data_IF_304900905745
#
_entry.id   IF_304900905745
#
_cell.length_a   1.000
_cell.length_b   1.000
_cell.length_c   1.000
_cell.angle_alpha   90.00
_cell.angle_beta   90.00
_cell.angle_gamma   90.00
#
_symmetry.space_group_name_H-M   'P 1'
#
loop_
_entity.id
_entity.type
_entity.pdbx_description
1 polymer ?
#
# COMPACT_ATOMS: atom_id res chain seq x y z
N UNK A 1 34.19 -19.67 -20.66
CA UNK A 1 33.74 -18.40 -19.87
C UNK A 1 34.53 -18.41 -18.69
N UNK A 2 34.58 -20.29 -17.95
CA UNK A 2 35.40 -20.66 -17.44
C UNK A 2 37.14 -20.29 -17.20
N UNK A 3 37.00 -20.55 -18.34
CA UNK A 3 38.77 -20.32 -18.76
C UNK A 3 39.12 -19.19 -18.85
N UNK A 4 38.24 -17.79 -18.54
CA UNK A 4 38.83 -16.59 -18.81
C UNK A 4 38.67 -16.63 -16.98
N UNK A 5 38.08 -17.18 -16.36
CA UNK A 5 37.94 -17.28 -14.40
C UNK A 5 38.95 -17.82 -14.28
N UNK A 6 39.21 -19.15 -14.67
CA UNK A 6 41.04 -19.74 -14.36
C UNK A 6 41.76 -18.78 -14.46
N UNK A 7 41.71 -18.07 -15.85
CA UNK A 7 42.96 -16.83 -15.80
C UNK A 7 43.24 -15.84 -15.27
N UNK A 8 41.97 -15.48 -14.43
CA UNK A 8 42.31 -14.12 -13.28
C UNK A 8 42.87 -14.87 -12.57
N UNK A 9 42.07 -16.04 -11.97
CA UNK A 9 42.40 -16.11 -10.49
C UNK A 9 44.03 -16.87 -10.19
N UNK A 10 44.89 -17.51 -11.50
CA UNK A 10 45.78 -17.66 -11.58
C UNK A 10 47.10 -16.50 -11.27
N UNK A 11 46.87 -15.41 -11.71
CA UNK A 11 47.68 -14.34 -11.39
C UNK A 11 47.06 -13.09 -11.32
N UNK A 12 46.10 -12.31 -9.98
CA UNK A 12 44.96 -11.57 -10.10
C UNK A 12 45.77 -10.01 -9.97
N UNK A 13 46.91 -10.38 -9.24
CA UNK A 13 47.96 -9.04 -9.27
C UNK A 13 48.29 -8.77 -10.04
N UNK A 14 48.58 -8.98 -11.34
CA UNK A 14 49.49 -9.14 -12.35
C UNK A 14 48.13 -8.50 -13.50
N UNK A 15 47.07 -9.55 -13.56
CA UNK A 15 46.22 -9.50 -14.41
C UNK A 15 45.02 -8.50 -14.31
N UNK A 16 44.86 -8.12 -12.79
CA UNK A 16 43.88 -6.82 -12.60
C UNK A 16 43.70 -5.73 -13.57
N UNK A 17 44.66 -5.36 -14.03
CA UNK A 17 44.45 -3.66 -14.94
C UNK A 17 44.68 -4.37 -16.36
N UNK A 18 44.33 -5.37 -16.89
CA UNK A 18 43.72 -6.29 -18.02
C UNK A 18 42.15 -6.51 -17.27
N UNK A 19 41.88 -6.50 -16.67
CA UNK A 19 40.23 -6.97 -16.02
C UNK A 19 39.43 -6.36 -17.17
N UNK A 20 39.69 -5.16 -17.23
CA UNK A 20 38.26 -4.24 -17.85
C UNK A 20 37.62 -4.75 -19.25
N UNK A 21 39.19 -4.71 -19.77
CA UNK A 21 39.18 -5.16 -21.05
C UNK A 21 38.77 -6.63 -21.48
N UNK A 22 39.01 -7.59 -20.59
CA UNK A 22 38.74 -9.00 -20.62
C UNK A 22 37.20 -9.20 -19.88
N UNK A 23 36.68 -8.22 -19.56
CA UNK A 23 35.31 -8.37 -19.05
C UNK A 23 34.53 -7.17 -20.42
N UNK A 24 34.66 -6.42 -21.21
CA UNK A 24 33.74 -6.04 -22.06
C UNK A 24 33.79 -7.05 -23.00
N UNK A 25 34.29 -8.20 -23.11
CA UNK A 25 34.20 -9.74 -23.90
C UNK A 25 33.33 -10.55 -23.50
N UNK A 26 32.74 -10.73 -22.11
CA UNK A 26 32.18 -11.52 -21.46
C UNK A 26 30.70 -11.17 -21.70
N UNK A 27 29.83 -12.46 -21.83
CA UNK A 27 28.29 -12.09 -21.77
C UNK A 27 28.41 -12.61 -20.51
N UNK A 28 28.57 -11.94 -19.22
CA UNK A 28 27.98 -11.85 -17.79
C UNK A 28 26.64 -12.71 -17.69
N UNK A 29 25.69 -12.07 -18.74
CA UNK A 29 24.02 -12.52 -18.25
C UNK A 29 24.35 -14.52 -18.48
N UNK A 30 24.98 -14.90 -19.31
CA UNK A 30 24.97 -16.42 -19.51
C UNK A 30 25.74 -16.97 -18.57
N UNK A 31 26.35 -16.73 -17.58
CA UNK A 31 26.60 -17.28 -16.21
C UNK A 31 25.30 -17.68 -15.25
N UNK A 32 25.53 -18.95 -14.29
CA UNK A 32 24.47 -18.64 -13.54
C UNK A 32 24.12 -17.77 -12.82
N UNK A 33 23.27 -17.50 -11.42
CA UNK A 33 23.27 -16.31 -10.66
C UNK A 33 24.23 -16.87 -9.14
N UNK A 34 24.17 -18.12 -9.00
CA UNK A 34 25.74 -18.50 -8.14
C UNK A 34 26.84 -18.04 -8.12
N UNK A 35 27.85 -18.69 -9.54
CA UNK A 35 28.50 -18.03 -10.04
C UNK A 35 28.79 -16.36 -10.25
N UNK A 36 27.87 -15.50 -10.94
CA UNK A 36 27.80 -14.34 -10.27
C UNK A 36 28.19 -13.63 -9.04
N UNK A 37 27.15 -14.22 -8.55
CA UNK A 37 27.90 -13.85 -6.86
C UNK A 37 29.02 -13.95 -5.86
N UNK A 38 29.53 -15.14 -6.24
CA UNK A 38 30.58 -15.58 -5.85
C UNK A 38 31.44 -15.04 -6.65
N UNK A 39 31.90 -14.48 -7.85
CA UNK A 39 32.53 -13.51 -8.15
C UNK A 39 32.65 -12.46 -8.27
N UNK A 40 31.56 -11.85 -7.45
CA UNK A 40 30.89 -10.10 -7.37
C UNK A 40 31.85 -10.48 -5.86
N UNK A 41 31.83 -11.59 -5.13
CA UNK A 41 32.21 -11.66 -3.51
C UNK A 41 34.20 -11.14 -3.52
N UNK A 42 34.42 -12.45 -4.28
CA UNK A 42 36.00 -12.52 -4.69
C UNK A 42 37.30 -10.89 -5.27
N UNK A 43 35.96 -9.91 -5.76
CA UNK A 43 36.83 -9.15 -6.52
C UNK A 43 37.63 -7.75 -5.64
N UNK A 44 38.42 -7.30 -5.85
CA UNK A 44 38.92 -6.05 -5.33
C UNK A 44 38.32 -5.11 -4.83
N UNK A 45 38.26 -4.39 -3.74
CA UNK A 45 37.16 -3.43 -4.05
C UNK A 45 37.19 -2.04 -4.60
N UNK A 46 38.47 -1.85 -5.66
CA UNK A 46 38.55 -0.90 -7.15
C UNK A 46 38.03 -1.39 -7.87
N UNK A 47 37.91 -1.90 -8.12
CA UNK A 47 37.94 -3.07 -9.22
C UNK A 47 36.13 -3.36 -9.52
N UNK A 48 35.69 -3.49 -8.51
CA UNK A 48 34.06 -4.02 -8.40
C UNK A 48 33.43 -2.87 -9.17
N UNK A 49 33.62 -1.16 -9.31
CA UNK A 49 33.12 -0.36 -10.02
C UNK A 49 33.08 -0.46 -11.40
N UNK A 50 34.13 -1.44 -12.25
CA UNK A 50 34.67 -1.39 -13.70
C UNK A 50 33.46 -2.83 -13.96
N UNK A 51 33.40 -3.75 -13.11
CA UNK A 51 32.38 -5.02 -13.14
C UNK A 51 30.99 -4.66 -13.25
N UNK A 52 30.67 -3.73 -12.13
CA UNK A 52 29.32 -3.03 -12.41
C UNK A 52 29.08 -2.42 -13.33
N UNK A 53 30.09 -1.50 -14.22
CA UNK A 53 29.81 -0.93 -15.62
C UNK A 53 29.69 -2.06 -16.47
N UNK A 54 30.70 -2.89 -16.69
CA UNK A 54 30.22 -4.25 -17.52
C UNK A 54 29.27 -4.89 -17.74
N UNK A 55 29.00 -5.42 -16.30
CA UNK A 55 27.70 -5.93 -16.09
C UNK A 55 26.12 -4.71 -16.66
N UNK A 56 26.49 -3.53 -16.49
CA UNK A 56 25.51 -2.60 -16.87
C UNK A 56 25.09 -2.56 -18.52
N UNK A 57 26.41 -2.86 -18.91
CA UNK A 57 26.17 -2.98 -20.50
C UNK A 57 25.73 -4.21 -21.39
N UNK A 58 25.52 -5.22 -20.60
CA UNK A 58 25.32 -6.36 -20.89
C UNK A 58 23.67 -6.86 -20.11
N UNK A 59 23.42 -5.95 -19.34
CA UNK A 59 21.69 -6.52 -18.89
C UNK A 59 20.78 -6.00 -20.00
N UNK A 60 19.46 -6.36 -20.60
CA UNK A 60 18.87 -6.08 -20.80
C UNK A 60 18.39 -4.51 -20.72
N UNK A 61 17.80 -3.84 -21.53
CA UNK A 61 17.21 -2.18 -21.50
C UNK A 61 16.52 -2.50 -20.48
N UNK A 62 15.31 -3.38 -20.20
CA UNK A 62 14.53 -3.29 -19.16
C UNK A 62 14.74 -3.15 -17.32
N UNK A 63 16.15 -3.27 -17.23
CA UNK A 63 16.73 -3.39 -15.68
C UNK A 63 18.13 -2.25 -16.00
N UNK A 64 18.23 -1.00 -16.45
CA UNK A 64 19.33 -0.40 -16.48
C UNK A 64 18.86 1.01 -15.72
N UNK A 65 19.20 0.84 -14.02
CA UNK A 65 19.03 2.09 -13.49
C UNK A 65 19.71 2.75 -13.97
N UNK A 66 19.64 4.41 -14.22
CA UNK A 66 20.26 5.22 -14.46
C UNK A 66 21.39 5.54 -13.44
N UNK A 67 22.59 5.42 -13.74
CA UNK A 67 23.78 6.61 -13.12
C UNK A 67 23.04 8.08 -12.47
N UNK A 68 22.76 8.16 -11.25
CA UNK A 68 22.22 9.56 -11.05
C UNK A 68 20.81 9.00 -10.23
N UNK A 69 20.27 7.92 -10.45
CA UNK A 69 18.80 8.03 -9.75
C UNK A 69 18.78 7.97 -8.46
N UNK A 70 18.20 8.77 -7.96
CA UNK A 70 17.49 9.14 -6.87
C UNK A 70 16.60 8.39 -6.38
N UNK A 71 16.69 7.38 -5.10
CA UNK A 71 15.57 6.61 -4.23
C UNK A 71 14.63 7.45 -4.03
N UNK A 72 13.36 7.73 -4.89
CA UNK A 72 12.52 8.60 -3.63
C UNK A 72 11.37 7.69 -3.63
N UNK A 73 10.75 8.57 -2.68
CA UNK A 73 9.27 7.41 -1.81
C UNK A 73 8.42 8.35 -2.38
N UNK A 74 7.16 7.86 -3.02
CA UNK A 74 5.87 8.32 -3.64
C UNK A 74 4.80 8.10 -2.73
N UNK A 75 4.08 8.78 -2.55
CA UNK A 75 2.84 8.60 -1.92
C UNK A 75 1.38 8.37 -3.13
N UNK A 76 0.80 7.03 -3.53
CA UNK A 76 -0.19 7.39 -4.74
C UNK A 76 -1.82 7.32 -4.06
N UNK A 77 -2.25 7.77 -4.14
CA UNK A 77 -3.67 8.01 -3.99
C UNK A 77 -4.16 7.27 -5.11
N UNK A 78 -4.94 6.57 -5.14
CA UNK A 78 -5.76 5.75 -5.95
C UNK A 78 -7.24 6.40 -5.51
N UNK A 79 -8.27 7.31 -6.41
CA UNK A 79 -9.40 7.82 -5.97
C UNK A 79 -8.96 9.46 -5.08
N UNK A 80 -8.33 9.97 -5.80
CA UNK A 80 -8.18 11.67 -5.14
C UNK A 80 -9.44 12.05 -6.40
N UNK A 81 -10.28 12.70 -5.27
CA UNK A 81 -11.36 13.97 -5.45
C UNK A 81 -11.46 14.96 -6.49
N UNK A 82 -11.61 14.77 -7.62
CA UNK A 82 -11.79 16.40 -8.54
C UNK A 82 -12.70 17.45 -7.89
N UNK A 83 -12.61 18.57 -8.69
CA UNK A 83 -13.48 19.32 -8.46
C UNK A 83 -15.06 19.35 -8.31
N UNK A 84 -14.86 18.30 -9.28
CA UNK A 84 -15.99 17.87 -10.00
C UNK A 84 -17.06 17.05 -9.33
N UNK A 85 -17.73 16.83 -8.60
CA UNK A 85 -19.13 15.89 -7.83
C UNK A 85 -18.83 14.31 -9.00
N UNK A 86 -18.02 12.98 -8.29
CA UNK A 86 -18.19 11.94 -8.84
C UNK A 86 -16.85 11.59 -9.99
N UNK A 87 -15.97 12.74 -9.93
CA UNK A 87 -14.57 12.81 -11.04
C UNK A 87 -13.47 12.30 -10.00
N UNK A 88 -13.15 11.03 -10.82
CA UNK A 88 -11.85 10.64 -9.49
C UNK A 88 -10.51 10.64 -10.70
N UNK A 89 -9.35 10.48 -9.87
CA UNK A 89 -8.10 10.59 -10.68
C UNK A 89 -7.41 10.12 -10.25
N UNK A 90 -6.46 9.34 -10.05
CA UNK A 90 -4.85 8.52 -9.95
C UNK A 90 -3.43 9.40 -9.99
N UNK A 91 -3.05 9.64 -8.69
CA UNK A 91 -2.20 10.85 -8.63
C UNK A 91 -0.98 10.05 -7.90
N UNK A 92 -0.06 10.54 -8.04
CA UNK A 92 1.56 10.42 -7.37
C UNK A 92 1.94 11.52 -6.83
N UNK A 93 2.30 11.96 -5.70
CA UNK A 93 2.99 12.98 -4.86
C UNK A 93 4.37 12.39 -4.08
N UNK A 94 5.25 13.37 -5.30
CA UNK A 94 6.90 13.16 -4.57
C UNK A 94 6.56 14.25 -3.13
N UNK A 95 6.72 14.14 -2.18
CA UNK A 95 7.11 14.91 -0.88
C UNK A 95 8.45 15.67 -0.82
N UNK A 96 9.95 14.93 -1.73
CA UNK A 96 10.51 15.14 -1.66
C UNK A 96 11.01 16.60 -3.17
N UNK A 97 10.55 16.14 -4.43
CA UNK A 97 10.29 17.44 -5.32
C UNK A 97 9.32 18.64 -5.08
N UNK A 98 7.92 18.11 -4.50
CA UNK A 98 6.98 18.73 -4.24
C UNK A 98 5.92 18.75 -5.56
N UNK A 99 5.93 17.70 -5.71
CA UNK A 99 5.50 17.40 -7.44
C UNK A 99 4.44 16.04 -7.29
N UNK A 100 3.29 16.59 -7.84
CA UNK A 100 2.39 15.63 -8.45
C UNK A 100 2.61 15.38 -9.91
N UNK A 101 2.01 13.97 -9.85
CA UNK A 101 2.41 13.19 -11.20
C UNK A 101 1.05 12.69 -11.38
N UNK A 102 0.56 12.66 -13.04
CA UNK A 102 -0.75 12.02 -13.01
C UNK A 102 -0.65 10.95 -13.76
N UNK A 103 -0.80 9.98 -12.84
CA UNK A 103 -1.00 8.45 -13.04
C UNK A 103 -2.32 7.59 -14.14
N UNK A 104 -2.45 6.65 -14.65
CA UNK A 104 -3.41 6.35 -15.38
C UNK A 104 -4.28 6.05 -14.30
N UNK A 105 -6.22 6.49 -14.42
CA UNK A 105 -6.53 5.76 -13.73
C UNK A 105 -7.17 4.24 -14.18
N UNK A 106 -7.57 3.45 -12.77
CA UNK A 106 -8.11 2.21 -12.85
C UNK A 106 -9.05 2.33 -14.15
N UNK A 107 -9.07 0.77 -14.90
CA UNK A 107 -9.88 0.58 -15.82
C UNK A 107 -11.05 0.90 -15.12
N UNK A 108 -12.34 0.88 -16.75
CA UNK A 108 -13.59 0.97 -16.14
C UNK A 108 -14.46 2.26 -14.89
N UNK A 109 -13.28 2.94 -14.66
CA UNK A 109 -13.98 3.87 -13.53
C UNK A 109 -14.06 2.89 -12.28
N UNK A 110 -13.23 2.08 -11.63
CA UNK A 110 -13.34 1.31 -10.56
C UNK A 110 -12.63 2.31 -9.31
N UNK A 111 -13.77 2.00 -8.50
CA UNK A 111 -13.65 3.22 -7.47
C UNK A 111 -13.89 1.85 -5.97
N UNK A 112 -13.36 2.29 -5.19
CA UNK A 112 -13.74 1.82 -4.03
C UNK A 112 -12.28 0.63 -4.05
N UNK A 113 -11.17 0.51 -4.38
CA UNK A 113 -10.08 -0.74 -4.38
C UNK A 113 -10.02 -0.76 -3.06
N UNK A 114 -9.18 -1.66 -2.85
CA UNK A 114 -7.72 -2.30 -1.57
C UNK A 114 -6.67 -1.60 -2.73
N UNK A 115 -5.63 -1.12 -2.08
CA UNK A 115 -3.98 -1.06 -2.66
C UNK A 115 -3.21 -1.52 -1.88
N UNK A 116 -1.78 -2.22 -2.84
CA UNK A 116 -1.18 -2.99 -1.54
C UNK A 116 0.31 -2.35 -2.59
N UNK A 117 1.46 -1.93 -1.96
CA UNK A 117 2.38 -2.11 -2.49
C UNK A 117 3.98 -3.31 -2.20
N UNK A 118 4.18 -4.06 -2.86
CA UNK A 118 5.05 -5.01 -2.82
C UNK A 118 6.63 -4.73 -2.36
N UNK A 119 7.60 -5.25 -1.47
CA UNK A 119 8.47 -5.02 -0.94
C UNK A 119 9.44 -4.49 -2.35
N UNK A 120 9.24 -4.69 -3.79
CA UNK A 120 9.88 -5.08 -4.95
C UNK A 120 9.23 -3.84 -5.54
N UNK A 121 8.25 -2.73 -4.67
CA UNK A 121 7.77 -1.80 -5.32
C UNK A 121 6.95 -1.85 -6.51
N UNK A 122 6.59 -3.03 -6.54
CA UNK A 122 5.24 -3.54 -7.38
C UNK A 122 3.89 -2.66 -6.88
N UNK A 123 2.72 -2.16 -7.71
CA UNK A 123 1.29 -2.04 -6.94
C UNK A 123 0.30 -2.29 -7.17
N UNK A 124 -0.85 -2.99 -6.06
CA UNK A 124 -1.44 -3.86 -6.59
C UNK A 124 -2.94 -3.03 -6.73
N UNK A 125 -3.73 -2.81 -6.50
CA UNK A 125 -5.01 -3.02 -6.85
C UNK A 125 -6.06 -4.19 -6.95
N UNK A 126 -7.25 -4.60 -5.84
CA UNK A 126 -8.10 -5.54 -6.00
C UNK A 126 -9.46 -4.65 -5.72
N UNK A 127 -10.48 -5.44 -5.98
CA UNK A 127 -12.09 -5.14 -6.16
C UNK A 127 -12.58 -4.08 -6.43
N UNK A 128 -13.28 -3.37 -5.54
CA UNK A 128 -14.12 -1.81 -5.81
C UNK A 128 -15.46 -2.37 -6.59
N UNK A 129 -16.24 -1.41 -7.12
CA UNK A 129 -17.05 -0.97 -7.86
C UNK A 129 -16.78 -0.55 -9.22
N UNK A 130 -17.45 -0.67 -10.14
CA UNK A 130 -18.03 -0.22 -11.30
C UNK A 130 -19.37 0.71 -11.61
N UNK A 131 -19.62 1.90 -12.52
CA UNK A 131 -20.50 2.30 -12.77
C UNK A 131 -21.66 1.07 -13.82
N UNK A 132 -22.99 0.85 -13.36
CA UNK A 132 -23.37 0.67 -14.20
C UNK A 132 -24.46 1.60 -15.34
N UNK A 133 -23.89 1.01 -16.84
CA UNK A 133 -23.98 1.95 -18.08
C UNK A 133 -25.49 2.19 -18.22
N UNK A 134 -26.42 1.35 -17.60
CA UNK A 134 -27.72 0.99 -17.80
C UNK A 134 -28.58 1.30 -17.01
N UNK A 135 -29.07 2.46 -16.30
CA UNK A 135 -30.88 2.87 -15.98
C UNK A 135 -31.31 3.45 -16.75
N UNK A 136 -32.00 2.82 -17.40
CA UNK A 136 -33.09 2.66 -18.35
C UNK A 136 -34.41 3.65 -17.59
N UNK A 137 -34.25 5.50 -17.94
CA UNK A 137 -35.35 6.14 -16.83
C UNK A 137 -36.64 5.08 -17.72
N UNK A 138 -37.37 5.11 -16.82
CA UNK A 138 -38.76 5.14 -16.63
C UNK A 138 -39.46 6.55 -16.63
N UNK A 139 -39.74 6.62 -17.53
CA UNK A 139 -40.09 8.19 -18.02
C UNK A 139 -40.94 8.91 -17.20
N UNK A 140 -42.00 8.42 -15.60
CA UNK A 140 -42.63 8.90 -15.09
C UNK A 140 -42.14 9.65 -13.75
N UNK A 141 -40.91 9.72 -13.42
CA UNK A 141 -40.89 10.50 -11.84
C UNK A 141 -39.52 11.43 -12.26
N UNK A 142 -39.35 12.31 -11.90
CA UNK A 142 -38.20 13.38 -11.54
C UNK A 142 -37.43 13.32 -10.29
N UNK A 143 -37.29 12.12 -10.35
CA UNK A 143 -36.11 11.59 -9.22
C UNK A 143 -34.40 11.62 -9.22
N UNK A 144 -33.73 11.89 -8.38
CA UNK A 144 -32.44 12.37 -8.48
C UNK A 144 -32.00 10.98 -9.21
N UNK A 145 -31.61 10.95 -9.90
CA UNK A 145 -30.46 9.77 -10.69
C UNK A 145 -29.56 9.27 -9.33
N UNK A 146 -29.49 8.24 -8.88
CA UNK A 146 -28.66 7.54 -7.78
C UNK A 146 -28.07 6.32 -8.89
N UNK A 147 -26.64 6.84 -9.53
CA UNK A 147 -25.62 5.68 -9.99
C UNK A 147 -25.69 4.86 -9.48
N UNK A 148 -26.01 3.88 -10.07
CA UNK A 148 -25.83 2.22 -9.34
C UNK A 148 -24.77 1.49 -9.55
N UNK A 149 -24.31 0.88 -9.19
CA UNK A 149 -23.20 0.11 -9.04
C UNK A 149 -23.01 -0.99 -8.88
N UNK A 150 -21.82 -1.88 -9.89
CA UNK A 150 -21.92 -3.33 -9.46
C UNK A 150 -20.37 -3.68 -8.85
N UNK A 151 -20.40 -4.40 -7.91
CA UNK A 151 -19.27 -4.64 -6.83
C UNK A 151 -18.77 -6.04 -7.86
N UNK A 152 -17.08 -6.12 -8.15
CA UNK A 152 -16.22 -6.79 -8.80
C UNK A 152 -15.34 -7.59 -7.86
N UNK A 153 -14.58 -8.10 -8.66
CA UNK A 153 -13.17 -9.44 -8.26
C UNK A 153 -12.22 -8.68 -8.62
N UNK A 154 -12.16 -8.06 -9.94
CA UNK A 154 -11.00 -7.40 -10.81
C UNK A 154 -9.45 -7.44 -9.59
N UNK A 155 -8.57 -7.42 -10.65
CA UNK A 155 -7.13 -7.28 -9.71
C UNK A 155 -6.51 -6.78 -10.87
N UNK A 156 -5.55 -6.03 -10.42
CA UNK A 156 -4.66 -4.93 -11.60
C UNK A 156 -2.82 -5.24 -10.67
N UNK A 157 -2.07 -5.10 -12.05
CA UNK A 157 -0.49 -4.94 -11.20
C UNK A 157 -0.61 -2.99 -11.80
N UNK A 158 -0.12 -1.99 -11.58
CA UNK A 158 0.20 -0.99 -12.74
C UNK A 158 1.94 -0.83 -12.94
N UNK A 159 1.66 -0.98 -14.13
CA UNK A 159 2.93 -0.88 -14.87
C UNK A 159 3.73 0.49 -15.05
N UNK A 160 4.59 0.74 -14.11
CA UNK A 160 4.97 2.27 -13.99
C UNK A 160 5.98 2.29 -15.36
N UNK A 161 6.38 1.74 -16.34
CA UNK A 161 6.66 2.03 -17.41
C UNK A 161 5.61 2.64 -18.59
N UNK A 162 4.95 2.31 -18.52
CA UNK A 162 3.85 1.89 -19.60
C UNK A 162 2.80 3.17 -19.12
N UNK A 163 2.93 3.47 -17.26
CA UNK A 163 1.77 4.31 -16.96
C UNK A 163 0.59 3.54 -17.28
N UNK A 164 0.22 2.36 -17.25
CA UNK A 164 -0.80 0.79 -17.56
C UNK A 164 -1.13 0.15 -16.42
N UNK A 165 -2.60 0.19 -16.31
CA UNK A 165 -2.89 -1.02 -15.24
C UNK A 165 -3.26 -2.36 -15.92
N UNK A 166 -2.43 -3.40 -15.70
CA UNK A 166 -2.38 -4.79 -16.38
C UNK A 166 -3.57 -5.60 -15.45
N UNK A 167 -4.34 -6.03 -16.08
CA UNK A 167 -4.81 -6.74 -15.31
C UNK A 167 -4.41 -8.37 -15.06
N UNK A 168 -4.39 -9.00 -13.94
CA UNK A 168 -3.87 -10.40 -12.96
C UNK A 168 -5.51 -10.94 -13.09
N UNK A 169 -4.68 -12.04 -12.66
CA UNK A 169 -6.20 -13.37 -12.19
C UNK A 169 -6.88 -12.71 -11.16
N UNK A 170 -8.07 -12.17 -11.14
CA UNK A 170 -9.09 -12.03 -10.17
C UNK A 170 -9.47 -12.42 -9.08
N UNK A 171 -9.84 -12.09 -7.91
CA UNK A 171 -9.53 -13.05 -6.71
C UNK A 171 -11.43 -13.45 -7.07
N UNK A 172 -11.08 -14.29 -5.90
CA UNK A 172 -12.38 -15.42 -5.96
C UNK A 172 -13.89 -14.57 -5.45
N UNK A 173 -13.57 -13.66 -4.16
CA UNK A 173 -15.11 -12.66 -3.68
C UNK A 173 -14.64 -11.60 -4.37
N UNK A 174 -16.13 -10.76 -4.98
CA UNK A 174 -16.29 -9.93 -5.25
C UNK A 174 -15.95 -9.14 -4.10
N UNK A 175 -15.42 -7.79 -3.56
CA UNK A 175 -15.31 -7.17 -2.44
C UNK A 175 -15.27 -5.80 -2.74
N UNK A 176 -15.99 -4.65 -1.98
CA UNK A 176 -15.88 -3.31 -1.93
C UNK A 176 -14.53 -2.92 -0.58
N UNK A 177 -13.51 -2.00 -1.09
CA UNK A 177 -12.51 -1.75 -0.03
C UNK A 177 -12.11 -2.92 0.76
N UNK A 178 -11.31 -3.92 0.12
CA UNK A 178 -10.75 -4.79 1.30
C UNK A 178 -9.67 -4.91 1.54
N UNK A 179 -9.40 -4.98 2.62
CA UNK A 179 -7.86 -4.64 2.67
C UNK A 179 -7.27 -5.34 2.09
N UNK A 180 -6.08 -4.81 1.68
CA UNK A 180 -4.93 -5.51 1.25
C UNK A 180 -3.45 -5.34 1.55
N UNK A 181 -3.06 -6.67 2.05
CA UNK A 181 -1.32 -6.42 2.99
C UNK A 181 -0.77 -7.59 1.50
N UNK A 182 0.75 -7.29 1.85
CA UNK A 182 1.72 -8.31 1.44
C UNK A 182 2.16 -8.53 2.62
N UNK A 183 2.50 -10.55 2.69
CA UNK A 183 3.15 -10.59 4.15
C UNK A 183 3.64 -12.16 3.53
N UNK A 184 4.67 -12.64 4.08
CA UNK A 184 5.00 -14.24 3.34
C UNK A 184 5.14 -14.50 2.29
N UNK A 185 5.36 -13.32 1.26
CA UNK A 185 5.80 -13.75 -0.32
C UNK A 185 4.47 -13.76 -1.00
N UNK A 186 3.27 -13.07 0.05
CA UNK A 186 2.31 -13.31 -0.85
C UNK A 186 1.32 -12.05 -0.28
N UNK A 187 0.02 -11.98 -1.75
CA UNK A 187 -0.91 -10.51 -1.44
C UNK A 187 -2.08 -11.09 -0.60
N UNK A 188 -2.74 -10.54 0.24
CA UNK A 188 -3.93 -10.80 1.04
C UNK A 188 -4.54 -9.95 1.11
N UNK A 189 -5.94 -11.07 0.34
CA UNK A 189 -7.20 -9.94 0.62
C UNK A 189 -8.26 -10.45 1.72
N UNK A 190 -8.42 -9.06 2.27
CA UNK A 190 -9.11 -9.40 3.72
C UNK A 190 -10.56 -8.58 3.85
N UNK A 191 -11.90 -9.37 4.00
CA UNK A 191 -13.16 -8.55 4.49
C UNK A 191 -13.58 -7.54 3.62
N UNK A 192 -13.41 -6.64 3.52
CA UNK A 192 -14.16 -5.67 2.29
C UNK A 192 -15.86 -6.37 2.47
N UNK A 193 -16.54 -4.80 1.81
CA UNK A 193 -18.36 -5.04 1.76
C UNK A 193 -18.18 -5.87 0.67
N UNK A 194 -19.25 -6.50 0.61
CA UNK A 194 -20.14 -7.42 -0.93
C UNK A 194 -21.39 -7.50 -0.60
N UNK A 195 -21.73 -7.89 -2.00
CA UNK A 195 -23.05 -8.21 -2.11
C UNK A 195 -23.62 -9.53 -1.58
N UNK A 196 -22.76 -10.36 -1.14
CA UNK A 196 -23.01 -11.80 -0.72
C UNK A 196 -22.92 -12.25 0.67
N UNK A 197 -23.76 -10.81 1.66
CA UNK A 197 -23.61 -11.50 2.77
C UNK A 197 -22.42 -11.39 3.60
N UNK A 198 -22.84 -11.65 5.18
CA UNK A 198 -21.75 -11.94 5.86
C UNK A 198 -20.82 -13.11 5.83
N UNK A 199 -20.91 -13.97 5.18
CA UNK A 199 -20.00 -15.09 4.89
C UNK A 199 -18.50 -14.35 4.30
N UNK A 200 -19.10 -13.95 3.14
CA UNK A 200 -17.99 -13.63 2.07
C UNK A 200 -17.51 -11.67 2.81
N UNK A 201 -17.62 -11.18 3.92
CA UNK A 201 -16.86 -10.51 4.51
C UNK A 201 -15.88 -11.65 5.77
N UNK A 202 -15.97 -12.73 5.92
CA UNK A 202 -15.06 -13.23 6.64
C UNK A 202 -14.33 -13.96 5.93
N UNK A 203 -14.16 -14.18 4.73
CA UNK A 203 -13.58 -14.92 3.63
C UNK A 203 -11.56 -13.57 3.49
N UNK A 204 -11.08 -14.88 3.46
CA UNK A 204 -9.63 -14.00 3.03
C UNK A 204 -8.82 -14.76 1.93
N UNK A 205 -8.56 -14.85 1.14
CA UNK A 205 -7.46 -15.29 0.14
C UNK A 205 -6.10 -14.59 -0.49
N UNK A 206 -5.53 -15.56 -1.02
CA UNK A 206 -4.05 -14.53 -0.80
C UNK A 206 -3.65 -15.22 -2.20
N UNK A 207 -2.82 -14.37 -2.75
CA UNK A 207 -2.23 -14.33 -3.85
C UNK A 207 -1.24 -14.70 -4.42
N UNK A 208 -0.64 -15.58 -4.86
CA UNK A 208 0.52 -16.14 -5.28
C UNK A 208 1.25 -15.43 -6.59
N UNK A 209 1.71 -14.31 -6.25
CA UNK A 209 2.33 -13.47 -7.70
C UNK A 209 2.96 -14.91 -9.03
N UNK A 210 4.11 -16.05 -8.28
CA UNK A 210 4.64 -16.30 -9.59
C UNK A 210 3.57 -17.27 -9.99
N UNK A 211 2.46 -17.95 -9.68
CA UNK A 211 1.30 -18.36 -10.34
C UNK A 211 0.46 -17.60 -10.72
N UNK A 212 0.17 -16.93 -10.44
CA UNK A 212 -0.60 -15.37 -10.86
C UNK A 212 -2.50 -16.61 -10.43
N UNK A 213 -2.16 -16.90 -9.12
CA UNK A 213 -3.33 -17.79 -8.67
C UNK A 213 -3.72 -16.89 -7.14
N UNK A 214 -4.96 -17.33 -7.16
CA UNK A 214 -5.78 -16.61 -5.80
C UNK A 214 -6.33 -17.99 -5.18
N UNK A 215 -5.76 -18.23 -3.71
CA UNK A 215 -6.43 -19.61 -2.83
C UNK A 215 -6.94 -19.01 -1.71
N UNK A 216 -8.17 -19.30 -1.02
CA UNK A 216 -8.71 -19.18 -0.50
C UNK A 216 -7.58 -19.83 1.01
N UNK A 217 -7.75 -18.82 2.67
CA UNK A 217 -7.21 -18.95 3.36
C UNK A 217 -8.00 -19.32 4.67
N UNK A 218 -7.68 -19.68 6.12
CA UNK A 218 -8.75 -19.26 7.05
C UNK A 218 -9.24 -18.29 6.89
N UNK A 219 -10.85 -18.07 7.07
CA UNK A 219 -11.40 -16.88 7.39
C UNK A 219 -10.99 -16.23 8.64
N UNK A 220 -11.22 -15.10 8.14
CA UNK A 220 -12.01 -14.15 10.04
C UNK A 220 -12.42 -14.70 10.78
N UNK A 221 -12.30 -14.96 11.94
CA UNK A 221 -13.34 -15.50 13.41
C UNK A 221 -14.31 -14.72 13.30
N UNK A 222 -14.81 -13.76 13.08
CA UNK A 222 -16.02 -12.73 12.61
C UNK A 222 -16.03 -11.88 11.72
N UNK A 223 -17.35 -11.20 10.71
CA UNK A 223 -17.52 -10.79 10.01
C UNK A 223 -17.16 -9.25 10.00
N UNK A 224 -16.52 -8.50 9.45
CA UNK A 224 -16.47 -7.05 9.73
C UNK A 224 -16.59 -6.27 8.62
N UNK A 225 -17.31 -5.06 8.72
CA UNK A 225 -17.45 -3.87 7.96
C UNK A 225 -15.96 -3.32 7.90
N UNK A 226 -15.72 -2.48 7.33
CA UNK A 226 -14.47 -0.86 7.02
C UNK A 226 -13.71 -1.22 8.06
N UNK A 227 -12.92 -2.96 8.21
CA UNK A 227 -11.69 -3.10 8.96
C UNK A 227 -10.12 -2.83 8.40
N UNK A 228 -9.42 -2.28 8.85
CA UNK A 228 -7.91 -2.02 8.27
C UNK A 228 -6.93 -3.55 8.65
N UNK A 229 -6.43 -3.70 7.74
CA UNK A 229 -5.18 -4.76 8.25
C UNK A 229 -3.80 -4.14 7.91
N UNK A 230 -2.91 -4.52 8.91
CA UNK A 230 -1.73 -4.15 8.57
C UNK A 230 -0.56 -5.16 8.73
N UNK A 231 0.68 -5.16 8.62
CA UNK A 231 1.56 -6.61 8.63
C UNK A 231 2.87 -5.88 10.22
N UNK A 232 2.80 -7.00 10.77
CA UNK A 232 4.48 -6.68 11.77
C UNK A 232 4.83 -7.98 12.04
N UNK A 233 6.23 -8.53 11.91
CA UNK A 233 6.75 -9.16 11.83
C UNK A 233 5.98 -11.00 11.34
N UNK A 234 5.88 -10.45 9.79
CA UNK A 234 5.31 -11.47 9.22
C UNK A 234 3.44 -12.17 9.52
N UNK A 235 3.17 -11.21 10.33
CA UNK A 235 1.95 -11.90 10.48
C UNK A 235 0.63 -10.24 10.59
N UNK A 236 -0.42 -11.10 9.79
CA UNK A 236 -1.36 -9.92 9.84
C UNK A 236 -2.05 -9.43 10.61
N UNK A 237 -2.31 -7.93 11.15
CA UNK A 237 -3.27 -7.77 12.41
C UNK A 237 -4.52 -7.15 11.43
N UNK A 238 -5.53 -7.41 11.62
CA UNK A 238 -6.52 -7.19 11.53
C UNK A 238 -7.71 -6.51 12.44
N UNK A 239 -8.43 -4.87 12.33
CA UNK A 239 -8.76 -4.34 13.43
C UNK A 239 -9.94 -3.82 12.50
N UNK A 240 -10.99 -3.59 13.71
CA UNK A 240 -12.39 -3.30 13.33
C UNK A 240 -13.06 -2.90 14.82
N UNK A 241 -13.81 -2.06 14.74
CA UNK A 241 -14.98 -1.49 16.12
C UNK A 241 -14.03 -1.53 17.00
N UNK A 242 -13.86 -2.77 18.01
CA UNK A 242 -12.88 -2.62 19.34
C UNK A 242 -12.10 -3.96 19.18
N UNK A 243 -12.68 -4.63 18.21
CA UNK A 243 -11.89 -6.06 18.14
C UNK A 243 -10.35 -5.97 16.98
N UNK A 244 -9.70 -6.84 17.42
CA UNK A 244 -8.42 -7.03 16.86
C UNK A 244 -7.69 -8.15 16.59
N UNK A 245 -7.73 -9.17 16.19
CA UNK A 245 -7.08 -9.99 15.58
C UNK A 245 -5.76 -10.04 14.59
N UNK A 246 -4.80 -11.33 14.87
CA UNK A 246 -4.00 -11.57 14.30
C UNK A 246 -3.82 -12.96 13.43
N UNK A 247 -3.45 -12.92 12.55
CA UNK A 247 -3.73 -14.25 11.56
C UNK A 247 -1.43 -14.26 11.46
N UNK A 248 -1.57 -15.51 11.52
CA UNK A 248 -0.09 -16.23 11.50
C UNK A 248 -0.49 -17.18 9.91
N UNK A 249 0.50 -16.60 8.75
CA UNK A 249 0.49 -17.19 7.75
C UNK A 249 0.75 -19.00 7.89
N UNK A 250 2.24 -18.63 7.83
CA UNK A 250 2.35 -19.67 8.06
C UNK A 250 2.31 -21.40 8.65
N UNK A 251 0.64 -21.29 9.44
CA UNK A 251 0.18 -22.03 10.54
C UNK A 251 -1.29 -21.29 10.13
N UNK A 252 -1.75 -21.12 9.56
CA UNK A 252 -3.12 -20.48 9.19
C UNK A 252 -4.30 -20.10 10.20
N UNK A 253 -3.24 -20.20 11.50
CA UNK A 253 -4.23 -19.45 12.34
C UNK A 253 -4.89 -18.32 12.68
N UNK A 254 -5.96 -17.84 13.24
CA UNK A 254 -6.51 -16.74 13.63
C UNK A 254 -6.25 -16.79 15.58
N UNK A 255 -5.50 -15.72 16.18
CA UNK A 255 -5.71 -15.59 17.67
C UNK A 255 -6.80 -14.10 17.64
N UNK A 256 -7.43 -13.68 18.72
CA UNK A 256 -7.71 -12.81 19.12
C UNK A 256 -6.86 -12.22 20.14
N UNK A 257 -6.36 -10.66 19.80
CA UNK A 257 -5.34 -10.32 20.72
C UNK A 257 -6.50 -8.88 21.71
N UNK A 258 -5.65 -8.21 22.26
CA UNK A 258 -5.99 -7.49 23.30
C UNK A 258 -7.40 -6.34 22.59
N UNK A 259 -8.22 -5.99 22.83
CA UNK A 259 -9.28 -5.20 22.61
C UNK A 259 -9.22 -3.76 23.08
N UNK A 260 -9.28 -2.93 21.97
CA UNK A 260 -9.56 -1.68 22.20
C UNK A 260 -10.98 -1.15 23.51
N UNK A 261 -10.64 0.13 24.16
CA UNK A 261 -11.65 0.53 24.59
C UNK A 261 -12.58 1.41 23.38
N UNK A 262 -12.12 1.77 23.08
CA UNK A 262 -12.75 2.75 21.84
C UNK A 262 -13.49 1.43 20.70
N UNK A 263 -14.63 1.71 20.13
CA UNK A 263 -15.10 1.21 19.00
C UNK A 263 -14.93 2.17 18.30
N UNK A 264 -14.48 1.83 16.65
CA UNK A 264 -14.33 2.10 15.88
C UNK A 264 -14.20 2.24 14.55
N UNK A 265 -14.68 2.55 13.50
CA UNK A 265 -14.25 1.74 12.27
C UNK A 265 -13.86 2.64 10.98
N UNK A 266 -13.72 2.66 9.77
CA UNK A 266 -13.23 3.41 8.60
C UNK A 266 -12.03 4.32 9.16
N UNK A 267 -11.05 3.78 9.84
CA UNK A 267 -9.67 4.40 10.52
C UNK A 267 -8.49 3.61 9.53
N UNK A 268 -7.60 4.52 9.30
CA UNK A 268 -6.45 4.13 8.70
C UNK A 268 -5.16 3.71 10.31
N UNK A 269 -4.59 2.53 9.65
CA UNK A 269 -3.37 1.83 10.42
C UNK A 269 -2.17 1.73 9.77
N UNK A 270 -1.21 2.41 10.50
CA UNK A 270 0.00 2.06 9.59
C UNK A 270 1.31 0.91 10.72
N UNK A 271 1.99 0.04 10.97
CA UNK A 271 2.56 -0.60 11.39
C UNK A 271 4.28 0.41 11.20
N UNK A 272 4.24 0.72 12.35
CA UNK A 272 6.03 1.14 12.59
C UNK A 272 6.44 0.81 13.89
N UNK A 273 7.62 0.32 14.05
CA UNK A 273 8.85 -0.26 14.99
C UNK A 273 8.40 -0.85 15.92
N UNK A 274 7.32 -2.27 15.18
CA UNK A 274 7.00 -3.57 16.01
C UNK A 274 5.41 -2.67 16.75
N UNK A 275 5.17 -1.63 16.12
CA UNK A 275 3.87 -0.83 17.19
C UNK A 275 2.78 -0.71 15.59
N UNK A 276 1.29 -0.43 16.38
CA UNK A 276 0.24 -0.88 15.15
C UNK A 276 -0.13 0.65 15.46
N UNK A 277 -0.05 1.83 15.13
CA UNK A 277 -0.76 3.27 15.03
C UNK A 277 -2.41 2.89 14.20
N UNK A 278 -3.45 3.23 15.24
CA UNK A 278 -4.67 3.04 14.66
C UNK A 278 -5.49 4.46 14.99
N UNK A 279 -5.23 5.39 13.42
CA UNK A 279 -5.54 6.69 13.27
C UNK A 279 -6.95 7.17 13.04
N UNK A 280 -7.83 7.85 13.90
CA UNK A 280 -9.10 8.58 13.08
C UNK A 280 -10.22 7.05 13.33
N UNK A 281 -11.11 7.35 12.30
CA UNK A 281 -12.43 6.52 12.32
C UNK A 281 -13.62 7.45 12.67
N UNK A 282 -14.77 6.45 12.28
CA UNK A 282 -16.17 6.93 13.28
C UNK A 282 -16.27 6.19 14.10
N UNK A 283 -16.56 6.73 15.56
CA UNK A 283 -17.20 5.96 16.32
C UNK A 283 -18.55 4.74 16.19
N UNK A 284 -18.66 3.90 16.35
CA UNK A 284 -19.51 3.12 16.25
C UNK A 284 -20.33 2.39 17.28
N UNK A 285 -21.74 2.58 17.23
CA UNK A 285 -22.31 2.14 18.03
C UNK A 285 -23.13 0.93 18.05
N UNK A 286 -22.65 -0.08 19.00
CA UNK A 286 -23.01 -1.72 18.68
C UNK A 286 -24.92 -1.96 18.72
N UNK A 287 -25.58 -0.67 18.17
CA UNK A 287 -26.86 -0.80 18.19
C UNK A 287 -27.62 -0.04 16.89
N UNK A 288 -27.16 0.55 16.15
CA UNK A 288 -27.73 1.04 14.58
C UNK A 288 -27.23 0.11 13.65
N UNK A 289 -28.18 -0.07 12.28
CA UNK A 289 -27.75 0.12 11.12
C UNK A 289 -27.27 0.93 10.42
N UNK A 290 -26.20 0.98 10.02
CA UNK A 290 -25.18 2.30 10.08
C UNK A 290 -25.42 3.78 9.33
N UNK A 291 -26.86 4.50 9.92
CA UNK A 291 -26.17 5.94 8.97
C UNK A 291 -24.87 6.62 9.40
N UNK A 292 -23.72 5.97 8.57
CA UNK A 292 -22.41 7.19 8.76
C UNK A 292 -22.81 8.80 8.90
N UNK A 293 -22.71 9.08 10.12
CA UNK A 293 -22.73 10.55 10.43
C UNK A 293 -21.83 11.19 9.07
N UNK A 294 -22.39 12.26 8.73
CA UNK A 294 -21.27 13.36 7.72
C UNK A 294 -20.03 13.98 8.33
N UNK A 295 -19.89 14.22 9.48
CA UNK A 295 -19.05 15.05 10.48
C UNK A 295 -18.88 14.16 12.31
N UNK A 296 -17.83 14.06 12.34
CA UNK A 296 -17.54 13.70 13.46
C UNK A 296 -17.45 14.55 14.87
N UNK A 297 -18.36 14.44 15.78
CA UNK A 297 -18.45 15.52 16.96
C UNK A 297 -18.28 15.49 17.71
N UNK A 298 -17.40 14.40 17.90
CA UNK A 298 -16.48 13.18 19.38
C UNK A 298 -15.01 12.97 19.51
N UNK A 299 -14.51 13.88 18.43
CA UNK A 299 -12.64 13.75 17.98
C UNK A 299 -12.39 12.48 17.90
N UNK A 300 -13.22 12.07 17.51
CA UNK A 300 -12.76 10.40 16.95
C UNK A 300 -12.12 9.97 15.71
N UNK A 301 -12.68 11.47 14.75
CA UNK A 301 -11.58 11.46 13.53
C UNK A 301 -9.94 11.54 13.66
N UNK A 302 -9.51 12.19 15.02
CA UNK A 302 -8.18 12.82 15.19
C UNK A 302 -7.53 11.45 16.60
N UNK A 303 -8.52 10.78 17.09
CA UNK A 303 -7.88 10.20 17.61
C UNK A 303 -6.58 8.97 17.72
N UNK A 304 -5.59 9.20 18.00
CA UNK A 304 -4.89 7.49 17.89
C UNK A 304 -4.61 6.75 19.29
N UNK A 305 -4.89 5.66 19.07
CA UNK A 305 -4.36 4.62 19.84
C UNK A 305 -3.07 3.31 19.40
N UNK A 306 -2.28 3.23 19.96
CA UNK A 306 -1.39 2.22 19.68
C UNK A 306 -1.33 0.88 20.64
N UNK A 307 -1.19 0.02 19.48
CA UNK A 307 -1.13 -1.50 19.60
C UNK A 307 0.23 -1.83 20.19
N UNK A 308 1.28 -2.04 21.28
CA UNK A 308 1.96 -2.78 21.57
C UNK A 308 1.65 -4.40 20.61
N UNK A 309 2.77 -4.67 20.02
CA UNK A 309 2.70 -6.11 19.61
C UNK A 309 2.99 -7.15 20.50
N UNK A 310 4.49 -6.63 21.33
CA UNK A 310 5.16 -7.13 21.77
C UNK A 310 4.15 -7.61 23.97
N UNK A 311 3.68 -5.90 23.86
CA UNK A 311 3.09 -6.51 25.37
C UNK A 311 1.14 -7.02 25.20
N UNK A 312 0.95 -6.76 23.55
CA UNK A 312 -0.24 -7.07 23.18
C UNK A 312 -1.55 -6.20 24.51
N UNK A 313 -0.90 -4.88 23.69
CA UNK A 313 -1.65 -4.03 24.73
C UNK A 313 -1.85 -2.75 24.04
N UNK A 314 -3.30 -2.20 24.16
CA UNK A 314 -3.83 -0.86 23.72
C UNK A 314 -3.34 0.38 24.91
N UNK A 315 -3.01 1.35 24.18
CA UNK A 315 -2.76 2.93 24.80
C UNK A 315 -2.93 4.05 23.95
N UNK A 316 -3.63 4.97 24.65
CA UNK A 316 -3.88 6.13 23.97
C UNK A 316 -2.64 6.97 23.36
N UNK A 317 -2.19 7.54 22.26
CA UNK A 317 -1.02 8.30 22.36
C UNK A 317 -1.74 9.87 21.29
N UNK A 318 -1.06 10.63 21.24
CA UNK A 318 -1.22 12.15 21.04
C UNK A 318 -1.77 12.38 19.57
N UNK A 319 -3.38 12.89 19.53
CA UNK A 319 -4.21 13.05 18.82
C UNK A 319 -3.77 13.99 17.75
N UNK A 320 -4.31 13.34 16.12
CA UNK A 320 -3.26 14.04 15.47
C UNK A 320 -3.87 16.08 15.31
N UNK A 321 -3.24 16.69 14.80
CA UNK A 321 -3.06 18.08 14.82
C UNK A 321 -4.24 18.63 13.71
N UNK A 322 -5.39 17.96 14.06
CA UNK A 322 -6.53 18.21 13.09
C UNK A 322 -7.07 19.70 13.38
N UNK A 323 -8.27 20.86 12.62
CA UNK A 323 -8.98 21.51 13.53
C UNK A 323 -10.30 20.83 13.53
N UNK A 324 -10.57 21.14 14.80
CA UNK A 324 -12.23 21.08 14.52
C UNK A 324 -13.26 20.70 14.04
N UNK A 325 -14.29 19.58 13.21
CA UNK A 325 -15.06 20.12 12.64
C UNK A 325 -14.74 19.92 11.16
N UNK A 326 -13.23 19.45 10.82
CA UNK A 326 -12.49 18.81 9.34
C UNK A 326 -13.15 17.66 9.78
N UNK A 327 -13.31 17.02 8.04
CA UNK A 327 -13.23 15.65 8.04
C UNK A 327 -12.32 15.22 7.63
N UNK A 328 -11.16 14.93 7.99
CA UNK A 328 -10.15 14.35 7.70
C UNK A 328 -9.89 13.09 7.49
N UNK A 329 -9.85 12.97 5.90
CA UNK A 329 -9.07 12.16 5.61
C UNK A 329 -8.09 11.39 5.81
N UNK A 330 -8.01 10.90 7.02
CA UNK A 330 -6.33 10.22 7.66
C UNK A 330 -6.10 9.36 6.56
N UNK A 331 -4.57 9.24 6.04
CA UNK A 331 -4.19 8.33 5.34
C UNK A 331 -3.06 8.08 6.28
N UNK A 332 -2.58 6.99 7.06
CA UNK A 332 -1.60 6.65 8.06
C UNK A 332 -0.54 5.94 6.96
N UNK A 333 1.00 6.65 6.72
CA UNK A 333 1.52 6.00 5.73
C UNK A 333 3.28 6.16 6.55
N UNK A 334 3.96 5.22 6.30
CA UNK A 334 5.42 5.51 6.80
C UNK A 334 6.10 6.03 5.61
N UNK A 335 7.14 6.90 5.88
CA UNK A 335 7.71 7.86 4.46
C UNK A 335 9.10 8.16 5.54
N UNK A 336 10.11 7.44 5.13
CA UNK A 336 11.73 7.45 4.86
C UNK A 336 11.65 6.97 6.49
N UNK A 337 11.37 6.25 6.83
CA UNK A 337 11.44 5.72 8.54
C UNK A 337 10.74 6.24 9.78
N UNK A 338 9.76 7.01 9.00
CA UNK A 338 9.04 7.80 10.21
C UNK A 338 7.56 7.70 9.92
N UNK A 339 6.83 7.41 11.04
CA UNK A 339 5.36 7.40 11.09
C UNK A 339 4.79 8.84 10.14
N UNK A 340 4.00 9.18 9.34
CA UNK A 340 3.78 10.04 8.80
C UNK A 340 1.90 9.80 8.41
N UNK A 341 1.52 10.99 8.84
CA UNK A 341 -0.10 10.81 7.95
C UNK A 341 -0.23 11.89 7.39
N UNK A 342 -1.12 11.70 5.93
CA UNK A 342 -1.52 12.58 4.94
C UNK A 342 -2.84 12.96 5.27
N UNK A 343 -3.04 14.06 5.67
CA UNK A 343 -4.19 14.78 5.75
C UNK A 343 -4.70 15.60 5.28
N UNK A 344 -6.32 15.63 4.38
CA UNK A 344 -7.08 16.71 3.93
C UNK A 344 -7.60 17.27 4.70
N UNK A 345 -7.39 18.19 5.24
CA UNK A 345 -8.65 19.26 6.08
C UNK A 345 -9.27 19.78 5.36
N UNK A 346 -10.71 19.91 5.00
CA UNK A 346 -11.50 20.51 4.73
C UNK A 346 -13.10 20.89 5.47
N UNK A 347 -12.59 22.28 5.48
CA UNK A 347 -13.25 22.93 6.93
C UNK A 347 -14.43 23.81 6.33
N UNK A 348 -16.08 23.98 6.81
CA UNK A 348 -17.34 24.40 6.25
C UNK A 348 -16.85 25.36 5.57
N UNK A 349 -17.06 25.76 4.10
CA UNK A 349 -17.32 26.63 3.38
C UNK A 349 -15.79 27.28 2.84
N UNK A 350 -14.50 26.42 3.47
CA UNK A 350 -12.88 26.63 2.79
C UNK A 350 -12.67 25.44 1.66
N UNK A 351 -11.27 25.90 1.04
CA UNK A 351 -10.75 25.04 0.40
C UNK A 351 -9.95 24.01 0.72
N UNK A 352 -9.76 22.17 0.41
CA UNK A 352 -9.21 21.64 1.31
C UNK A 352 -7.79 22.08 1.27
N UNK A 353 -7.64 21.50 2.30
CA UNK A 353 -5.31 22.12 2.63
C UNK A 353 -4.81 20.19 2.78
N UNK A 354 -4.08 20.77 2.27
CA UNK A 354 -3.25 19.01 2.70
C UNK A 354 -1.76 19.22 3.22
N UNK A 355 -1.67 18.38 4.08
CA UNK A 355 -0.47 18.43 5.22
C UNK A 355 -0.27 16.95 5.24
N UNK A 356 1.33 17.16 5.85
CA UNK A 356 2.05 15.77 6.30
C UNK A 356 2.16 16.38 7.33
N UNK A 357 1.84 15.49 8.36
CA UNK A 357 2.25 15.60 10.18
C UNK A 357 3.06 14.26 10.14
N UNK A 358 4.14 14.54 10.80
CA UNK A 358 5.08 13.34 11.74
C UNK A 358 5.03 13.19 12.58
N UNK A 359 4.85 11.86 13.25
CA UNK A 359 4.57 11.49 14.90
C UNK A 359 6.31 11.20 15.40
N UNK A 360 6.47 12.19 16.12
CA UNK A 360 7.81 11.66 17.31
C UNK A 360 7.12 10.54 18.52
N UNK A 361 7.95 9.70 18.36
CA UNK A 361 7.58 8.65 19.25
C UNK A 361 8.17 8.70 20.67
N UNK A 362 9.48 9.66 20.79
CA UNK A 362 10.17 9.89 22.41
C UNK A 362 9.12 10.61 22.59
N UNK A 363 8.47 12.05 22.29
CA UNK A 363 7.50 13.04 22.92
C UNK A 363 6.36 13.01 22.87
N UNK A 364 5.64 11.91 22.15
CA UNK A 364 4.59 11.64 22.10
C UNK A 364 3.23 13.03 21.01
N UNK A 365 4.43 13.29 20.37
CA UNK A 365 4.16 14.42 19.57
C UNK A 365 3.84 14.63 17.71
N UNK A 366 2.83 15.05 17.60
CA UNK A 366 2.88 15.45 15.84
C UNK A 366 3.06 16.72 15.92
N UNK A 367 4.03 16.73 14.09
CA UNK A 367 4.90 18.07 14.34
C UNK A 367 4.60 17.96 12.65
N UNK A 368 4.36 19.33 11.98
CA UNK A 368 4.21 19.84 10.62
C UNK A 368 5.22 19.77 9.75
N UNK A 369 5.52 18.43 9.21
CA UNK A 369 6.68 17.64 8.06
C UNK A 369 6.52 18.23 6.94
N UNK A 370 5.25 18.79 6.49
CA UNK A 370 5.07 19.75 5.29
C UNK A 370 4.06 20.10 5.15
N UNK A 371 3.92 21.52 4.46
CA UNK A 371 2.15 21.72 3.98
C UNK A 371 2.23 21.48 2.35
N UNK A 372 0.80 21.37 1.81
CA UNK A 372 0.71 21.01 0.53
C UNK A 372 0.27 21.64 -0.26
N UNK A 373 0.55 22.33 -1.16
CA UNK A 373 0.13 23.42 -2.36
C UNK A 373 -1.08 23.17 -2.68
N UNK A 374 -2.22 24.18 -2.42
CA UNK A 374 -3.50 23.66 -3.09
C UNK A 374 -3.29 24.09 -4.51
N UNK A 375 -1.90 24.22 -5.35
CA UNK A 375 -1.61 24.47 -6.71
C UNK A 375 -1.08 22.54 -7.43
N UNK A 376 -0.73 21.78 -6.31
CA UNK A 376 -0.11 20.64 -6.82
C UNK A 376 -1.15 19.76 -7.14
N UNK A 377 -1.93 19.49 -5.76
CA UNK A 377 -2.84 18.38 -5.78
C UNK A 377 -4.52 19.01 -6.37
#
# INVERSE_FOLDING_TARGET
REAAMSWLDYNTVSRSQYLSTVLSHLRIDALSEVIQREWFQGLPPNDKSVVVQGLYKSMPRFFKPRLGMTKEEMIIIVEAALENPGSYSTICYSPQAEKVYKLCNPPSELLKVGAVVSPDNDIYIAGGQVPLKNAKSNHNKPGKFQPTFRTVNSFYWFDAQQNTWIPKTPMLCVRVKPSLVWCDGYIYAIGGDSVGGELNRRTVERYDCEKDEWTLVSPLPSAFQWSVAVVVHDCIYVMAYNLTYCFIPRSGIWAEMAKRQSSRCLASAAAFDGKIFYLGGLQADNNSGVRLPSSTLDDSSIAVEVYDVHKNEWYVAANIPAKLFADPCVRAVVISNFLCVFIRETHMNEKAKYAIYQYDMDLDQWFLRQQISERVL
#
